data_IF_173548585725
#
_entry.id   IF_173548585725
#
_cell.length_a   1.000
_cell.length_b   1.000
_cell.length_c   1.000
_cell.angle_alpha   90.00
_cell.angle_beta   90.00
_cell.angle_gamma   90.00
#
_symmetry.space_group_name_H-M   'P 1'
#
loop_
_entity.id
_entity.type
_entity.pdbx_description
1 polymer ?
#
# COMPACT_ATOMS: atom_id res chain seq x y z
N UNK A 1 -11.53 76.25 17.62
CA UNK A 1 -10.20 75.44 16.97
C UNK A 1 -10.59 74.42 17.55
N UNK A 2 -10.98 73.30 17.20
CA UNK A 2 -11.88 71.85 17.57
C UNK A 2 -10.48 70.66 17.11
N UNK A 3 -9.68 70.26 17.50
CA UNK A 3 -8.83 68.84 17.55
C UNK A 3 -9.97 67.56 17.62
N UNK A 4 -10.42 66.96 16.52
CA UNK A 4 -10.64 65.87 16.10
C UNK A 4 -9.78 64.71 16.13
N UNK A 5 -10.04 63.84 17.22
CA UNK A 5 -8.69 62.50 17.09
C UNK A 5 -9.32 61.53 16.58
N UNK A 6 -8.80 61.06 15.91
CA UNK A 6 -8.88 59.53 14.70
C UNK A 6 -8.57 58.44 15.97
N UNK A 7 -10.00 57.66 15.79
CA UNK A 7 -10.28 56.43 16.44
C UNK A 7 -9.76 55.33 15.34
N UNK A 8 -8.63 54.63 15.93
CA UNK A 8 -8.27 53.85 15.37
C UNK A 8 -9.73 52.01 15.65
N UNK A 9 -9.76 52.00 14.38
CA UNK A 9 -10.72 50.37 14.63
C UNK A 9 -9.59 49.56 14.57
N UNK A 10 -9.10 48.78 15.60
CA UNK A 10 -8.44 47.53 15.25
C UNK A 10 -9.08 45.88 14.91
N UNK A 11 -9.11 45.83 13.59
CA UNK A 11 -9.41 44.61 12.88
C UNK A 11 -8.75 43.34 14.29
N UNK A 12 -9.36 42.95 14.92
CA UNK A 12 -8.86 41.50 15.47
C UNK A 12 -9.10 40.51 14.33
N UNK A 13 -8.43 39.82 13.51
CA UNK A 13 -8.08 38.53 12.91
C UNK A 13 -8.45 37.35 13.38
N UNK A 14 -9.39 36.81 14.04
CA UNK A 14 -9.79 35.51 14.58
C UNK A 14 -9.18 34.39 13.95
N UNK A 15 -7.81 33.44 13.29
CA UNK A 15 -7.48 32.54 13.26
C UNK A 15 -7.92 31.52 13.66
N UNK A 16 -9.12 30.81 12.87
CA UNK A 16 -9.97 29.50 13.32
C UNK A 16 -9.06 28.56 12.94
N UNK A 17 -8.06 27.80 13.80
CA UNK A 17 -7.55 26.48 13.40
C UNK A 17 -8.55 25.62 13.36
N UNK A 18 -8.91 25.00 11.89
CA UNK A 18 -9.32 24.26 11.32
C UNK A 18 -8.83 22.19 12.45
N UNK A 19 -9.81 22.20 13.78
CA UNK A 19 -9.36 21.24 14.05
C UNK A 19 -9.26 19.68 12.80
N UNK A 20 -8.71 19.10 12.09
CA UNK A 20 -9.17 18.15 11.18
C UNK A 20 -9.73 17.19 12.61
N UNK A 21 -10.61 16.91 12.12
CA UNK A 21 -11.65 15.77 12.99
C UNK A 21 -11.34 14.54 12.33
N UNK A 22 -10.57 13.97 12.40
CA UNK A 22 -10.07 12.28 12.07
C UNK A 22 -11.07 11.60 12.12
N UNK A 23 -12.34 11.24 11.72
CA UNK A 23 -12.82 10.35 11.75
C UNK A 23 -12.63 9.19 12.60
N UNK A 24 -13.18 8.59 13.46
CA UNK A 24 -12.96 7.06 14.40
C UNK A 24 -13.00 6.15 13.69
N UNK A 25 -11.83 5.76 13.09
CA UNK A 25 -11.69 4.83 12.00
C UNK A 25 -12.22 3.75 11.93
N UNK A 26 -12.88 3.08 10.59
CA UNK A 26 -13.20 2.07 10.58
C UNK A 26 -11.59 1.56 10.37
N UNK A 27 -11.00 0.90 11.13
CA UNK A 27 -9.70 0.28 11.25
C UNK A 27 -9.87 -0.66 9.84
N UNK A 28 -9.27 -0.67 8.89
CA UNK A 28 -8.84 -0.87 7.31
C UNK A 28 -8.70 -2.78 8.03
N UNK A 29 -9.76 -3.64 7.78
CA UNK A 29 -9.16 -4.88 7.62
C UNK A 29 -7.94 -5.48 7.96
N UNK A 30 -7.16 -4.88 6.74
CA UNK A 30 -5.76 -5.46 6.28
C UNK A 30 -4.66 -4.48 7.54
N UNK A 31 -5.42 -3.54 8.02
CA UNK A 31 -4.00 -2.72 8.50
C UNK A 31 -4.19 -0.95 7.72
N UNK A 32 -3.09 -0.35 8.04
CA UNK A 32 -2.60 0.97 7.54
C UNK A 32 -1.42 0.95 6.82
N UNK A 33 -0.82 2.54 6.00
CA UNK A 33 0.12 2.83 5.98
C UNK A 33 0.99 2.71 7.04
N UNK A 34 2.25 2.19 7.25
CA UNK A 34 3.19 2.94 8.28
C UNK A 34 4.38 3.65 7.66
N UNK A 35 4.63 4.10 8.87
CA UNK A 35 5.37 5.32 8.79
C UNK A 35 6.91 4.90 8.79
N UNK A 36 8.00 5.20 8.05
CA UNK A 36 9.38 4.62 8.22
C UNK A 36 10.05 4.90 9.59
N UNK A 37 9.86 5.69 10.00
CA UNK A 37 10.29 6.52 11.66
C UNK A 37 9.89 5.40 12.62
N UNK A 38 8.59 4.52 12.06
CA UNK A 38 8.57 3.87 13.07
C UNK A 38 8.47 2.31 12.93
N UNK A 39 8.94 1.82 12.22
CA UNK A 39 8.92 0.43 11.46
C UNK A 39 10.14 -0.36 12.56
N UNK A 40 9.33 -1.24 12.99
CA UNK A 40 9.92 -2.45 14.25
C UNK A 40 11.04 -3.34 13.41
N UNK A 41 11.19 -3.62 12.17
CA UNK A 41 12.24 -4.52 11.47
C UNK A 41 11.52 -4.37 10.22
N UNK A 42 12.78 -4.70 9.42
CA UNK A 42 12.71 -4.92 8.24
C UNK A 42 12.27 -6.52 7.81
N UNK A 43 11.69 -6.89 6.45
CA UNK A 43 12.00 -8.38 6.35
C UNK A 43 12.19 -7.97 4.44
N UNK A 44 13.05 -8.76 3.64
CA UNK A 44 13.26 -9.31 2.80
C UNK A 44 11.92 -10.00 2.38
N UNK A 45 11.39 -10.13 0.97
CA UNK A 45 10.38 -10.88 0.14
C UNK A 45 10.77 -11.48 -0.85
N UNK A 46 10.82 -12.09 -1.57
CA UNK A 46 11.59 -12.61 -2.89
C UNK A 46 10.59 -13.06 -3.41
N UNK A 47 10.28 -12.19 -4.65
CA UNK A 47 9.01 -13.00 -6.08
C UNK A 47 9.57 -13.59 -6.98
N UNK A 48 9.71 -14.83 -6.85
CA UNK A 48 9.88 -15.70 -8.42
C UNK A 48 8.88 -16.34 -8.94
N UNK A 49 8.60 -16.59 -9.96
CA UNK A 49 7.50 -17.44 -10.81
C UNK A 49 6.56 -18.54 -10.22
N UNK A 50 5.57 -17.83 -9.44
CA UNK A 50 4.42 -18.21 -8.95
C UNK A 50 4.97 -18.77 -7.46
N UNK A 51 5.46 -18.17 -6.81
CA UNK A 51 6.02 -18.10 -5.57
C UNK A 51 6.59 -16.72 -5.05
N UNK A 52 6.32 -16.50 -3.03
CA UNK A 52 7.20 -15.90 -2.48
C UNK A 52 8.19 -16.65 -1.47
N UNK A 53 9.20 -16.00 -1.32
CA UNK A 53 9.99 -15.82 -0.45
C UNK A 53 10.17 -15.53 0.79
N UNK A 54 9.73 -15.29 1.92
CA UNK A 54 9.38 -16.52 2.04
C UNK A 54 7.72 -16.41 1.75
N UNK A 55 7.00 -17.37 2.09
CA UNK A 55 5.35 -17.69 1.77
C UNK A 55 4.76 -17.39 3.36
N UNK A 56 5.50 -17.61 4.01
CA UNK A 56 4.45 -17.34 5.42
C UNK A 56 5.69 -16.82 6.60
N UNK A 57 4.59 -15.75 6.91
CA UNK A 57 5.23 -14.29 7.97
C UNK A 57 4.35 -14.15 9.02
N UNK A 58 5.18 -14.08 9.76
CA UNK A 58 4.76 -13.88 11.61
C UNK A 58 4.95 -12.63 11.96
N UNK A 59 3.61 -11.70 12.35
CA UNK A 59 3.60 -10.38 12.51
C UNK A 59 2.86 -10.71 13.96
N UNK A 60 2.87 -9.23 14.41
CA UNK A 60 2.21 -8.89 15.33
C UNK A 60 1.25 -8.06 15.56
N UNK A 61 0.06 -8.27 16.66
CA UNK A 61 -1.06 -6.77 16.53
C UNK A 61 -0.26 -5.75 16.82
N UNK A 62 -0.45 -4.52 15.59
CA UNK A 62 -0.03 -3.33 16.13
C UNK A 62 1.29 -2.90 15.26
N UNK A 63 2.48 -4.49 15.26
CA UNK A 63 3.51 -4.15 15.04
C UNK A 63 3.46 -3.30 13.17
N UNK A 64 4.60 -2.55 13.30
CA UNK A 64 5.00 -1.68 11.60
C UNK A 64 6.08 -2.60 11.07
N UNK A 65 6.17 -3.23 10.00
CA UNK A 65 7.00 -3.81 9.00
C UNK A 65 7.20 -3.05 7.90
N UNK A 66 8.70 -3.39 7.69
CA UNK A 66 9.66 -2.32 6.11
C UNK A 66 9.38 -3.73 5.26
N UNK A 67 8.72 -3.91 4.60
CA UNK A 67 9.24 -4.81 3.39
C UNK A 67 10.17 -4.42 2.24
N UNK A 68 10.81 -5.45 1.67
CA UNK A 68 11.70 -4.77 0.89
C UNK A 68 11.41 -6.11 -0.19
N UNK A 69 10.83 -5.61 -1.21
CA UNK A 69 10.37 -7.09 -2.38
C UNK A 69 11.44 -6.74 -3.11
N UNK A 70 11.82 -7.74 -3.81
CA UNK A 70 12.62 -8.07 -5.12
C UNK A 70 12.13 -8.87 -5.83
N UNK A 71 11.83 -9.01 -6.76
CA UNK A 71 11.42 -9.40 -8.11
C UNK A 71 12.92 -10.32 -8.44
N UNK A 72 12.96 -11.56 -8.29
CA UNK A 72 14.11 -12.33 -8.68
C UNK A 72 13.45 -12.87 -9.92
N UNK A 73 12.29 -12.80 -10.84
CA UNK A 73 11.75 -13.87 -11.64
C UNK A 73 12.04 -13.13 -12.60
N UNK A 74 11.85 -14.01 -13.82
CA UNK A 74 11.18 -13.29 -15.26
C UNK A 74 9.89 -12.20 -15.68
N UNK A 75 9.12 -12.41 -15.00
CA UNK A 75 7.72 -12.02 -15.05
C UNK A 75 7.64 -10.53 -14.56
N UNK A 76 6.43 -9.90 -14.98
CA UNK A 76 5.97 -8.64 -13.81
C UNK A 76 5.10 -9.68 -12.32
N UNK A 77 5.78 -8.95 -11.48
CA UNK A 77 4.95 -9.72 -9.94
C UNK A 77 4.82 -8.22 -9.07
N UNK A 78 3.46 -8.86 -8.52
CA UNK A 78 2.88 -7.98 -7.77
C UNK A 78 3.08 -8.62 -6.44
N UNK A 79 3.44 -7.85 -5.21
CA UNK A 79 3.56 -7.95 -3.53
C UNK A 79 1.98 -6.98 -3.09
N UNK A 80 1.24 -7.56 -2.67
CA UNK A 80 -0.15 -6.56 -2.36
C UNK A 80 -0.50 -7.64 -1.16
N UNK A 81 -0.47 -6.55 -0.19
CA UNK A 81 -0.80 -7.24 1.17
C UNK A 81 -2.73 -6.42 0.96
N UNK A 82 -3.39 -8.22 1.54
CA UNK A 82 -4.75 -7.94 1.36
C UNK A 82 -5.27 -9.16 1.97
N UNK A 83 -6.79 -8.94 1.54
CA UNK A 83 -7.63 -10.08 1.69
C UNK A 83 -7.89 -10.91 0.28
N UNK A 84 -8.30 -12.22 0.14
CA UNK A 84 -9.09 -12.69 -0.56
C UNK A 84 -10.40 -11.83 -1.74
N UNK A 85 -10.89 -11.03 -0.79
CA UNK A 85 -12.02 -9.95 -1.10
C UNK A 85 -11.44 -8.46 -1.29
N UNK A 86 -10.20 -7.74 -0.94
CA UNK A 86 -9.96 -7.42 -1.62
C UNK A 86 -9.10 -7.72 -2.96
N UNK A 87 -8.20 -8.39 -3.11
CA UNK A 87 -7.81 -8.79 -3.89
C UNK A 87 -8.53 -9.16 -5.46
N UNK A 88 -9.79 -9.92 -5.26
CA UNK A 88 -10.71 -10.28 -5.85
C UNK A 88 -11.62 -8.61 -6.79
N UNK A 89 -11.67 -7.99 -6.11
CA UNK A 89 -11.48 -6.48 -6.02
C UNK A 89 -10.62 -5.67 -7.79
N UNK A 90 -9.38 -6.18 -6.75
CA UNK A 90 -8.51 -5.58 -8.25
C UNK A 90 -8.42 -6.03 -8.66
N UNK A 91 -8.66 -7.80 -9.45
CA UNK A 91 -8.38 -8.61 -9.95
C UNK A 91 -8.85 -7.92 -11.68
N UNK A 92 -9.66 -7.31 -11.70
CA UNK A 92 -10.48 -6.26 -13.11
C UNK A 92 -9.46 -4.94 -13.31
N UNK A 93 -8.70 -4.93 -12.44
CA UNK A 93 -7.89 -3.78 -13.00
C UNK A 93 -7.18 -3.98 -13.77
N UNK A 94 -6.15 -4.90 -13.03
CA UNK A 94 -4.90 -5.75 -13.40
C UNK A 94 -5.58 -6.58 -14.92
N UNK A 95 -6.29 -6.78 -15.03
CA UNK A 95 -6.80 -7.23 -16.24
C UNK A 95 -6.85 -6.39 -17.19
N UNK A 96 -7.36 -5.56 -16.86
CA UNK A 96 -7.48 -3.96 -17.81
C UNK A 96 -6.30 -3.18 -18.11
N UNK A 97 -5.54 -3.49 -17.42
CA UNK A 97 -3.95 -2.76 -17.00
C UNK A 97 -3.41 -3.71 -18.92
N UNK A 98 -3.25 -4.97 -18.55
CA UNK A 98 -3.08 -6.61 -19.34
C UNK A 98 -3.54 -5.48 -20.63
N UNK A 99 -4.74 -5.77 -20.80
CA UNK A 99 -5.97 -5.46 -22.20
C UNK A 99 -5.79 -4.72 -22.68
N UNK A 100 -5.28 -3.61 -22.28
CA UNK A 100 -5.01 -2.37 -22.74
C UNK A 100 -3.13 -1.81 -22.61
N UNK A 101 -2.63 -2.77 -22.81
CA UNK A 101 -1.13 -3.13 -23.08
C UNK A 101 -0.21 -1.92 -22.24
N UNK A 102 -0.97 -1.51 -21.21
CA UNK A 102 0.21 -1.04 -19.65
C UNK A 102 0.79 -2.05 -19.31
N UNK A 103 0.40 -3.43 -19.16
CA UNK A 103 1.35 -4.35 -18.44
C UNK A 103 1.70 -5.68 -19.68
N UNK A 104 2.62 -6.16 -19.85
CA UNK A 104 2.81 -7.36 -20.39
C UNK A 104 3.28 -8.34 -19.31
N UNK A 105 4.04 -9.98 -19.55
CA UNK A 105 4.25 -10.57 -18.97
C UNK A 105 5.59 -9.79 -18.07
N UNK A 106 6.26 -8.93 -18.88
CA UNK A 106 7.61 -8.94 -18.12
C UNK A 106 7.77 -7.32 -18.09
N UNK A 107 6.97 -6.58 -18.68
CA UNK A 107 7.10 -5.03 -18.94
C UNK A 107 5.83 -3.91 -18.38
N UNK A 108 5.96 -3.09 -17.56
CA UNK A 108 5.41 -2.08 -17.33
C UNK A 108 5.37 -0.93 -18.48
N UNK A 109 4.20 -0.39 -18.72
CA UNK A 109 4.30 1.28 -19.17
C UNK A 109 3.94 2.56 -18.83
N UNK A 110 4.99 2.36 -17.48
CA UNK A 110 4.34 3.46 -16.94
C UNK A 110 3.69 4.88 -17.55
N UNK A 111 4.38 5.33 -18.67
CA UNK A 111 3.53 6.34 -19.36
C UNK A 111 2.40 6.40 -19.65
N UNK A 112 1.91 4.79 -20.19
CA UNK A 112 0.48 4.63 -20.57
C UNK A 112 -0.35 4.50 -19.53
N UNK A 113 0.49 3.68 -18.30
CA UNK A 113 -0.42 3.49 -16.84
C UNK A 113 -0.54 5.29 -16.28
N UNK A 114 0.27 6.38 -16.56
CA UNK A 114 0.06 7.48 -16.10
C UNK A 114 -0.94 8.08 -16.86
N UNK A 115 -0.81 8.12 -18.17
CA UNK A 115 -2.05 8.89 -19.08
C UNK A 115 -3.41 8.19 -18.57
N UNK A 116 -3.92 6.77 -18.50
CA UNK A 116 -4.64 6.46 -17.70
C UNK A 116 -5.42 6.22 -16.76
N UNK A 117 -4.45 7.51 -15.65
CA UNK A 117 -4.49 7.69 -14.06
C UNK A 117 -4.85 6.09 -13.49
N UNK A 118 -4.11 5.29 -14.17
CA UNK A 118 -3.93 3.82 -13.74
C UNK A 118 -2.72 3.13 -13.00
N UNK A 119 -1.75 4.60 -12.37
CA UNK A 119 -0.73 4.03 -11.68
C UNK A 119 -0.67 3.32 -10.31
N UNK A 120 -0.18 1.94 -10.41
CA UNK A 120 0.51 1.44 -8.65
C UNK A 120 0.85 1.81 -8.31
N UNK A 121 0.38 3.40 -7.74
CA UNK A 121 1.02 3.85 -6.00
C UNK A 121 0.56 3.83 -4.82
N UNK A 122 -0.62 2.23 -4.38
CA UNK A 122 -1.34 1.93 -3.42
C UNK A 122 0.21 1.58 -2.31
N UNK A 123 0.00 1.85 -1.23
CA UNK A 123 0.67 1.51 -0.21
C UNK A 123 0.93 0.83 0.00
N UNK A 124 -0.19 -0.39 0.00
CA UNK A 124 0.00 -1.75 0.39
C UNK A 124 0.30 -2.69 -0.48
N UNK A 125 1.17 -2.08 -1.41
CA UNK A 125 1.18 -2.94 -2.65
C UNK A 125 2.82 -2.40 -3.52
N UNK A 126 3.50 -3.51 -3.92
CA UNK A 126 4.75 -3.09 -4.91
C UNK A 126 4.35 -3.94 -6.63
N UNK A 127 4.34 -3.48 -7.76
CA UNK A 127 4.07 -4.08 -8.84
C UNK A 127 5.40 -3.76 -9.47
N UNK A 128 6.25 -4.65 -9.81
CA UNK A 128 7.70 -4.66 -10.16
C UNK A 128 8.04 -5.57 -11.25
N UNK A 129 9.09 -4.80 -12.26
CA UNK A 129 9.19 -5.63 -13.84
C UNK A 129 10.63 -6.32 -13.34
N UNK A 130 10.93 -7.51 -13.75
CA UNK A 130 12.14 -8.36 -13.31
C UNK A 130 13.43 -7.47 -13.19
N UNK A 131 14.16 -7.57 -11.74
CA UNK A 131 14.83 -7.65 -11.11
C UNK A 131 14.99 -6.60 -10.86
N UNK A 132 13.72 -5.34 -10.33
CA UNK A 132 13.21 -4.53 -9.57
C UNK A 132 13.17 -5.14 -8.17
N UNK A 133 13.57 -3.40 -7.26
CA UNK A 133 12.87 -3.33 -5.74
C UNK A 133 12.37 -2.83 -5.61
N UNK A 134 10.84 -2.88 -4.51
CA UNK A 134 10.35 -1.89 -4.00
C UNK A 134 9.81 -1.68 -2.67
N UNK A 135 9.35 -0.89 -2.15
CA UNK A 135 9.01 -0.57 -0.32
C UNK A 135 8.06 -1.08 -0.08
N UNK A 136 7.18 -1.44 1.00
CA UNK A 136 5.97 -1.85 1.38
C UNK A 136 5.75 -1.58 2.74
N UNK A 137 5.77 -0.45 3.53
CA UNK A 137 5.82 -0.16 5.11
C UNK A 137 4.31 -0.39 5.45
N UNK A 138 4.00 -1.17 6.35
CA UNK A 138 2.70 -1.68 6.66
C UNK A 138 2.59 -1.96 8.20
N UNK A 139 1.75 -1.45 8.93
CA UNK A 139 1.08 -1.39 10.56
C UNK A 139 -0.15 -2.21 10.96
N UNK A 140 0.22 -3.38 11.36
CA UNK A 140 -0.87 -4.59 10.82
C UNK A 140 -1.88 -4.46 12.19
N UNK A 141 -3.00 -5.06 11.74
CA UNK A 141 -4.36 -4.83 13.01
C UNK A 141 -4.27 -5.15 13.60
N UNK A 142 -5.17 -5.21 14.73
CA UNK A 142 -5.15 -6.43 15.98
C UNK A 142 -5.29 -7.52 15.70
N UNK A 143 -5.66 -8.18 14.67
CA UNK A 143 -6.50 -9.08 14.44
C UNK A 143 -6.89 -9.22 12.68
N UNK A 144 -6.98 -10.55 12.45
CA UNK A 144 -8.03 -10.44 10.74
C UNK A 144 -7.04 -11.59 10.34
N UNK A 145 -7.87 -12.03 9.04
CA UNK A 145 -6.86 -13.38 7.66
C UNK A 145 -6.25 -12.22 7.41
N UNK A 146 -4.98 -12.12 7.12
CA UNK A 146 -4.31 -11.31 5.78
C UNK A 146 -3.73 -11.91 5.15
N UNK A 147 -3.11 -11.83 4.32
CA UNK A 147 -2.24 -12.63 3.46
C UNK A 147 -1.90 -11.35 2.34
N UNK A 148 -0.90 -12.09 1.27
CA UNK A 148 -0.42 -11.39 0.65
C UNK A 148 -0.10 -11.93 -1.09
N UNK A 149 -0.36 -11.34 -1.82
CA UNK A 149 -0.92 -12.44 -2.97
C UNK A 149 -0.31 -11.26 -4.20
N UNK A 150 -0.09 -11.99 -5.22
CA UNK A 150 0.14 -11.70 -6.97
C UNK A 150 -1.18 -11.33 -7.69
N UNK A 151 -1.23 -10.01 -8.15
CA UNK A 151 -2.93 -10.04 -8.89
C UNK A 151 -2.61 -10.03 -10.46
N UNK A 152 -1.57 -9.99 -10.77
CA UNK A 152 -1.08 -10.23 -11.94
C UNK A 152 -1.73 -11.71 -12.73
N UNK A 153 -2.67 -11.56 -13.68
CA UNK A 153 -3.93 -12.46 -14.40
C UNK A 153 -3.06 -13.95 -14.23
N UNK A 154 -3.59 -14.71 -13.71
CA UNK A 154 -3.19 -16.12 -13.87
C UNK A 154 -1.79 -16.28 -12.51
N UNK A 155 -1.62 -15.38 -11.85
CA UNK A 155 -0.24 -15.88 -11.25
C UNK A 155 -0.89 -16.48 -10.26
N UNK A 156 -2.03 -15.53 -9.27
CA UNK A 156 -2.52 -15.81 -7.98
C UNK A 156 -3.59 -17.04 -8.70
N UNK A 157 -3.77 -17.29 -9.30
CA UNK A 157 -4.30 -18.75 -9.55
C UNK A 157 -3.57 -19.95 -9.98
N UNK A 158 -2.43 -19.59 -10.09
CA UNK A 158 -1.22 -20.47 -10.12
C UNK A 158 -0.73 -20.68 -8.34
N UNK A 159 -1.39 -19.88 -7.71
CA UNK A 159 -0.54 -20.37 -5.94
C UNK A 159 -0.01 -19.28 -5.89
N UNK A 160 0.38 -17.96 -6.55
CA UNK A 160 1.42 -16.92 -5.82
C UNK A 160 0.94 -16.34 -4.79
N UNK A 161 0.82 -17.03 -3.92
CA UNK A 161 -0.32 -16.07 -2.10
C UNK A 161 0.25 -16.76 -1.26
N UNK A 162 0.95 -15.79 0.00
CA UNK A 162 1.68 -16.09 0.89
C UNK A 162 0.57 -15.95 2.00
N UNK A 163 0.57 -16.35 3.96
CA UNK A 163 0.08 -15.89 4.31
C UNK A 163 0.77 -14.66 5.59
N UNK A 164 -0.02 -14.12 6.08
CA UNK A 164 0.83 -13.36 7.79
C UNK A 164 -0.08 -14.34 9.21
N UNK A 165 0.84 -15.07 9.50
CA UNK A 165 0.09 -15.52 11.06
C UNK A 165 0.48 -14.42 12.05
N UNK A 166 -0.59 -14.01 12.14
CA UNK A 166 -0.87 -13.78 13.74
C UNK A 166 -0.08 -14.37 15.31
N UNK A 167 0.57 -13.26 15.36
CA UNK A 167 1.22 -14.14 16.88
C UNK A 167 0.05 -13.28 17.73
N UNK A 168 -0.40 -14.46 18.95
CA UNK A 168 -0.76 -13.86 20.05
C UNK A 168 -0.19 -13.26 20.90
N UNK A 169 -0.84 -12.19 20.64
CA UNK A 169 0.15 -10.84 21.61
C UNK A 169 -0.01 -11.50 23.62
N UNK A 170 1.21 -11.44 23.72
CA UNK A 170 1.51 -12.01 25.45
C UNK A 170 1.32 -10.96 26.28
#
# INVERSE_FOLDING_TARGET
>A
MIKILPTGTALATALTSAIAMASPGHESSIGEPGDTAQVDRTITVEMDEMEFSPETIEVQPGETIGFEVVNVGRMVHEFNIGTSETWNGHRDEMRTMMREGMMTAQRLDHSRMLEAGMMHDDANAALLEPGETGQVIWTFPEGGEIGFACNVPGHREAGMEGDFRMGHGS
#
